data_IF_650286511393
#
_entry.id   IF_650286511393
#
_cell.length_a   1.000
_cell.length_b   1.000
_cell.length_c   1.000
_cell.angle_alpha   90.00
_cell.angle_beta   90.00
_cell.angle_gamma   90.00
#
_symmetry.space_group_name_H-M   'P 1'
#
loop_
_entity.id
_entity.type
_entity.pdbx_description
1 polymer ?
#
# COMPACT_ATOMS: atom_id res chain seq x y z
N UNK A 1 10.66 21.33 3.18
CA UNK A 1 10.74 20.07 3.87
C UNK A 1 10.01 19.24 3.54
N UNK A 2 10.26 18.23 3.22
CA UNK A 2 9.27 17.11 2.38
C UNK A 2 8.23 16.43 2.95
N UNK A 3 7.15 16.54 2.79
CA UNK A 3 5.98 15.87 3.22
C UNK A 3 5.24 15.07 2.72
N UNK A 4 4.85 13.61 3.62
CA UNK A 4 4.26 12.09 2.77
C UNK A 4 2.66 12.46 3.35
N UNK A 5 2.03 12.40 2.37
CA UNK A 5 0.55 11.93 2.56
C UNK A 5 -0.04 10.88 2.81
N UNK A 6 -0.69 10.44 3.74
CA UNK A 6 -1.32 8.81 4.31
C UNK A 6 -2.66 9.04 4.91
N UNK A 7 -3.06 7.87 5.28
CA UNK A 7 -3.97 7.52 6.03
C UNK A 7 -3.88 7.39 7.96
N UNK A 8 -2.33 7.32 7.58
CA UNK A 8 -1.80 7.68 9.45
C UNK A 8 -1.72 6.33 10.46
N UNK A 9 -1.51 5.97 11.17
CA UNK A 9 -1.52 4.78 11.99
C UNK A 9 -2.82 3.87 12.17
N UNK A 10 -2.42 2.96 12.01
CA UNK A 10 -3.90 2.11 12.06
C UNK A 10 -3.58 0.64 12.30
N UNK A 11 -4.19 -0.59 12.51
CA UNK A 11 -3.60 -2.00 12.82
C UNK A 11 -2.51 -2.38 13.29
N UNK A 12 -1.98 -1.31 14.33
CA UNK A 12 -0.69 -1.32 14.96
C UNK A 12 0.66 -0.81 14.02
N UNK A 13 0.74 -0.25 12.62
CA UNK A 13 1.65 -0.06 11.82
C UNK A 13 1.48 1.42 11.37
N UNK A 14 1.93 1.82 11.02
CA UNK A 14 2.36 3.80 10.69
C UNK A 14 1.50 3.84 9.75
N UNK A 15 1.17 2.92 8.93
CA UNK A 15 -0.46 3.27 7.90
C UNK A 15 -0.95 1.96 7.30
N UNK A 16 -2.06 1.86 7.48
CA UNK A 16 -2.87 0.62 7.42
C UNK A 16 -2.81 0.58 5.43
N UNK A 17 -2.21 1.65 4.74
CA UNK A 17 -1.68 1.35 3.46
C UNK A 17 -0.67 1.04 2.87
N UNK A 18 -0.23 -0.35 2.16
CA UNK A 18 1.08 -0.87 1.93
C UNK A 18 1.89 -0.02 0.85
N UNK A 19 1.23 0.98 0.24
CA UNK A 19 2.00 1.96 -0.81
C UNK A 19 2.41 3.12 -0.05
N UNK A 20 1.65 3.72 0.98
CA UNK A 20 2.25 4.33 2.14
C UNK A 20 2.97 4.09 2.54
N UNK A 21 3.17 2.85 3.69
CA UNK A 21 3.96 2.08 4.01
C UNK A 21 5.28 2.04 3.78
N UNK A 22 5.37 1.30 2.04
CA UNK A 22 6.58 1.24 1.38
C UNK A 22 7.79 2.88 1.02
N UNK A 23 6.76 3.86 1.14
CA UNK A 23 7.14 5.03 0.76
C UNK A 23 7.88 5.73 2.36
N UNK A 24 7.13 5.58 3.32
CA UNK A 24 7.53 5.30 4.80
C UNK A 24 8.45 4.74 5.46
N UNK A 25 8.88 3.42 4.59
CA UNK A 25 9.68 2.78 4.89
C UNK A 25 11.39 3.37 3.95
N UNK A 26 10.96 3.53 2.99
CA UNK A 26 12.23 4.19 1.92
C UNK A 26 12.59 5.27 2.54
N UNK A 27 12.05 6.17 2.41
CA UNK A 27 12.33 7.30 3.19
C UNK A 27 13.38 7.31 4.85
N UNK A 28 12.59 6.58 5.28
CA UNK A 28 13.15 6.07 6.74
C UNK A 28 14.91 5.70 6.31
N UNK A 29 14.95 4.13 5.50
CA UNK A 29 16.20 3.63 5.21
C UNK A 29 17.25 4.33 4.32
N UNK A 30 16.70 5.87 3.40
CA UNK A 30 17.35 6.40 2.92
C UNK A 30 17.69 7.81 3.34
N UNK A 31 17.46 7.37 4.97
CA UNK A 31 17.35 8.89 5.80
C UNK A 31 17.17 10.37 5.21
N UNK A 32 16.15 10.32 4.33
CA UNK A 32 15.55 11.15 4.26
C UNK A 32 14.78 11.94 5.69
N UNK A 33 14.94 12.88 5.70
CA UNK A 33 13.87 13.80 6.45
C UNK A 33 12.60 13.83 6.12
N UNK A 34 11.41 13.84 6.67
CA UNK A 34 10.31 13.97 6.13
C UNK A 34 9.10 14.14 7.13
N UNK A 35 8.19 14.72 7.42
CA UNK A 35 6.94 14.91 7.88
C UNK A 35 5.73 14.07 7.59
N UNK A 36 5.13 13.04 8.28
CA UNK A 36 3.71 12.05 7.94
C UNK A 36 2.57 13.17 8.13
N UNK A 37 1.57 13.63 7.12
CA UNK A 37 0.30 14.29 7.09
C UNK A 37 -0.54 13.26 6.97
N UNK A 38 -1.64 12.93 8.00
CA UNK A 38 -2.29 12.04 8.33
C UNK A 38 -3.69 12.68 8.45
N UNK A 39 -4.17 14.24 7.54
CA UNK A 39 -5.53 14.58 7.63
C UNK A 39 -6.19 13.61 6.59
N UNK A 40 -7.15 13.17 7.17
CA UNK A 40 -8.47 12.41 6.36
C UNK A 40 -8.63 13.44 5.22
N UNK A 41 -9.10 14.36 4.67
CA UNK A 41 -8.81 15.00 3.68
C UNK A 41 -7.56 15.26 2.45
N UNK A 42 -6.87 14.55 2.59
CA UNK A 42 -5.40 14.38 2.19
C UNK A 42 -6.28 13.72 0.74
N UNK A 43 -7.02 12.49 1.23
CA UNK A 43 -7.40 11.49 0.43
C UNK A 43 -7.85 12.14 -1.15
N UNK A 44 -9.23 12.90 -0.68
CA UNK A 44 -10.22 13.65 -1.32
C UNK A 44 -8.72 14.23 -2.45
N UNK A 45 -7.66 15.23 -1.85
CA UNK A 45 -6.95 16.08 -2.04
C UNK A 45 -5.75 15.37 -3.37
N UNK A 46 -5.70 13.44 -3.35
CA UNK A 46 -4.91 13.04 -3.80
C UNK A 46 -4.78 13.06 -5.33
N UNK A 47 -4.13 13.91 -6.41
CA UNK A 47 -3.97 14.00 -7.67
C UNK A 47 -4.44 12.91 -8.23
N UNK A 48 -3.88 11.93 -8.03
CA UNK A 48 -4.79 10.12 -8.40
C UNK A 48 -5.92 9.68 -8.08
N UNK A 49 -6.38 10.21 -7.22
CA UNK A 49 -7.55 9.75 -5.82
C UNK A 49 -7.19 8.46 -5.51
N UNK A 50 -5.64 8.59 -5.18
CA UNK A 50 -5.36 7.35 -4.06
C UNK A 50 -4.03 8.25 -3.21
N UNK A 51 -3.78 7.32 -2.55
CA UNK A 51 -2.26 7.63 -1.40
C UNK A 51 -1.43 6.79 -2.06
N UNK A 52 0.00 6.96 -1.65
CA UNK A 52 0.01 8.28 -1.27
C UNK A 52 0.60 8.96 -2.15
N UNK A 53 0.78 10.47 -1.83
CA UNK A 53 1.95 11.36 -2.75
C UNK A 53 2.77 12.32 -1.86
N UNK A 54 3.44 12.95 -2.21
CA UNK A 54 4.19 13.56 -1.54
C UNK A 54 4.07 14.79 -2.10
N UNK A 55 4.93 16.07 -1.15
CA UNK A 55 4.88 17.91 -1.34
C UNK A 55 6.03 18.03 -0.72
N UNK A 56 7.01 18.87 -1.70
CA UNK A 56 8.32 19.42 -1.53
C UNK A 56 8.33 20.39 -2.25
N UNK A 57 8.46 22.03 -1.81
CA UNK A 57 8.96 23.27 -2.19
C UNK A 57 7.30 23.38 -3.31
N UNK A 58 6.50 22.84 -3.17
CA UNK A 58 5.18 23.13 -4.18
C UNK A 58 5.53 22.32 -5.33
N UNK A 59 5.99 21.25 -5.03
CA UNK A 59 5.93 19.60 -6.39
C UNK A 59 5.13 19.23 -5.47
N UNK A 60 4.31 18.30 -6.12
CA UNK A 60 3.32 17.35 -5.50
C UNK A 60 3.75 16.22 -6.76
N UNK A 61 4.19 14.89 -5.77
CA UNK A 61 4.18 13.89 -6.69
C UNK A 61 3.27 12.69 -6.40
N UNK A 62 2.70 11.84 -7.11
CA UNK A 62 1.58 10.57 -6.73
C UNK A 62 2.24 9.69 -7.35
N UNK A 63 1.46 8.22 -6.33
CA UNK A 63 2.17 7.32 -7.12
C UNK A 63 3.51 6.67 -6.05
N UNK A 64 3.52 5.65 -5.28
CA UNK A 64 4.26 5.07 -4.65
C UNK A 64 5.77 4.69 -5.79
N UNK A 65 5.46 4.46 -6.69
CA UNK A 65 6.93 3.93 -7.20
C UNK A 65 7.43 5.23 -7.92
N UNK A 66 6.58 6.18 -8.78
CA UNK A 66 6.81 7.48 -9.33
C UNK A 66 7.55 8.44 -7.72
N UNK A 67 7.23 8.51 -6.76
CA UNK A 67 8.00 9.08 -5.41
C UNK A 67 9.50 8.46 -5.06
N UNK A 68 9.44 7.11 -4.81
CA UNK A 68 10.64 6.54 -4.69
C UNK A 68 11.57 7.08 -6.03
N UNK A 69 10.83 6.51 -7.22
CA UNK A 69 12.24 7.14 -8.13
C UNK A 69 12.46 8.85 -8.47
N UNK A 70 11.77 9.26 -8.29
CA UNK A 70 11.56 11.15 -7.72
C UNK A 70 13.07 11.22 -6.73
N UNK A 71 12.52 10.21 -5.22
CA UNK A 71 13.23 10.87 -4.52
C UNK A 71 14.94 10.00 -4.68
N UNK A 72 14.56 8.87 -5.27
CA UNK A 72 16.29 8.32 -5.55
C UNK A 72 17.09 8.90 -6.63
N UNK A 73 16.65 9.63 -7.36
CA UNK A 73 17.28 10.56 -8.12
C UNK A 73 17.53 11.94 -7.57
N UNK A 74 16.73 12.50 -6.81
CA UNK A 74 16.62 13.99 -6.58
C UNK A 74 17.68 13.91 -4.81
N UNK A 75 17.51 13.21 -4.10
CA UNK A 75 18.93 12.95 -3.23
C UNK A 75 19.38 11.70 -3.24
N UNK A 76 20.35 11.85 -4.18
CA UNK A 76 21.24 10.31 -4.38
C UNK A 76 21.53 9.40 -4.11
N UNK A 77 20.17 8.68 -4.03
CA UNK A 77 20.33 7.26 -3.00
C UNK A 77 20.74 6.31 -3.69
N UNK A 78 21.02 5.52 -2.30
CA UNK A 78 22.24 4.68 -3.14
C UNK A 78 21.80 3.06 -2.64
N UNK A 79 21.34 2.95 -2.01
CA UNK A 79 20.41 1.68 -1.05
C UNK A 79 20.44 0.26 -1.85
N UNK A 80 20.45 0.18 -3.27
CA UNK A 80 21.06 -0.60 -4.10
C UNK A 80 21.86 -1.17 -5.18
N UNK A 81 22.65 0.27 -5.00
CA UNK A 81 24.18 0.37 -6.09
C UNK A 81 24.65 -0.97 -6.23
N UNK A 82 24.88 -1.55 -5.01
CA UNK A 82 25.67 -3.67 -4.89
C UNK A 82 25.11 -4.09 -5.67
N UNK A 83 24.03 -3.86 -6.26
CA UNK A 83 22.69 -4.84 -7.14
C UNK A 83 23.37 -4.92 -8.56
N UNK A 84 23.50 -5.94 -9.16
CA UNK A 84 24.00 -6.26 -10.69
C UNK A 84 22.47 -5.49 -11.57
N UNK A 85 22.90 -5.55 -12.90
CA UNK A 85 21.24 -4.98 -13.47
C UNK A 85 20.71 -6.16 -13.22
N UNK A 86 20.69 -7.57 -13.37
CA UNK A 86 19.74 -8.74 -13.64
C UNK A 86 18.76 -8.88 -11.90
N UNK A 87 19.85 -8.21 -11.20
CA UNK A 87 19.41 -8.13 -9.68
C UNK A 87 18.51 -7.14 -9.65
N UNK A 88 18.63 -5.80 -9.88
CA UNK A 88 17.76 -5.07 -9.70
C UNK A 88 16.54 -5.30 -10.84
N UNK A 89 16.61 -6.11 -11.90
CA UNK A 89 15.57 -5.83 -12.69
C UNK A 89 14.27 -7.43 -11.84
N UNK A 90 15.13 -8.43 -11.11
CA UNK A 90 14.76 -8.73 -10.13
C UNK A 90 13.80 -8.45 -9.10
N UNK A 91 14.55 -7.31 -9.00
CA UNK A 91 14.01 -6.83 -7.67
C UNK A 91 12.60 -5.92 -7.85
N UNK A 92 12.35 -5.35 -9.25
CA UNK A 92 11.13 -4.65 -9.53
C UNK A 92 10.36 -5.34 -9.82
N UNK A 93 10.72 -7.25 -10.50
CA UNK A 93 9.59 -7.73 -10.57
C UNK A 93 9.32 -8.26 -9.10
N UNK A 94 9.45 -9.15 -8.45
CA UNK A 94 9.49 -8.91 -7.31
C UNK A 94 8.32 -8.17 -6.80
N UNK A 95 8.63 -7.46 -6.67
CA UNK A 95 8.27 -5.57 -5.84
C UNK A 95 6.90 -5.46 -6.73
N UNK A 96 6.81 -5.64 -7.77
CA UNK A 96 5.57 -6.11 -8.59
C UNK A 96 4.67 -6.52 -8.71
N UNK A 97 5.16 -8.15 -8.12
CA UNK A 97 4.53 -9.14 -7.50
C UNK A 97 4.05 -8.83 -6.10
N UNK A 98 4.43 -8.41 -5.29
CA UNK A 98 3.93 -7.86 -3.78
C UNK A 98 2.51 -6.66 -4.26
N UNK A 99 2.58 -5.93 -4.86
CA UNK A 99 1.98 -4.31 -5.56
C UNK A 99 0.45 -4.96 -5.90
N UNK A 100 1.16 -6.13 -7.09
CA UNK A 100 -0.59 -6.47 -7.79
C UNK A 100 -1.13 -8.01 -7.64
N UNK A 101 -0.31 -9.00 -6.87
CA UNK A 101 -0.82 -9.95 -6.47
C UNK A 101 -0.99 -9.79 -5.04
N UNK A 102 -0.11 -9.84 -4.15
CA UNK A 102 0.06 -10.11 -2.58
C UNK A 102 -1.29 -9.17 -2.31
N UNK A 103 -1.35 -7.69 -2.54
CA UNK A 103 -1.95 -6.99 -2.41
C UNK A 103 -3.30 -6.89 -2.41
N UNK A 104 -3.95 -7.97 -3.21
CA UNK A 104 -5.31 -7.98 -3.62
C UNK A 104 -6.00 -9.19 -2.58
N UNK A 105 -4.78 -10.10 -2.49
CA UNK A 105 -5.48 -10.95 -0.96
C UNK A 105 -5.64 -10.31 0.39
N UNK A 106 -4.97 -9.24 0.17
CA UNK A 106 -5.09 -8.30 2.12
C UNK A 106 -5.89 -7.36 1.29
N UNK A 107 -6.52 -6.99 0.18
CA UNK A 107 -8.08 -6.19 0.13
C UNK A 107 -8.66 -7.13 -0.19
N UNK A 108 -9.01 -8.30 0.02
CA UNK A 108 -9.68 -9.34 0.60
C UNK A 108 -9.97 -9.68 1.95
N UNK A 109 -9.44 -9.99 2.16
CA UNK A 109 -9.42 -10.44 4.10
C UNK A 109 -9.85 -8.65 4.14
N UNK A 110 -9.27 -7.65 4.33
CA UNK A 110 -10.25 -6.28 5.02
C UNK A 110 -11.32 -5.88 4.26
N UNK A 111 -11.74 -6.53 3.15
CA UNK A 111 -12.90 -5.60 2.54
C UNK A 111 -14.32 -6.77 2.08
N UNK A 112 -13.48 -7.43 1.72
CA UNK A 112 -14.69 -8.76 1.53
C UNK A 112 -15.14 -9.48 2.71
N UNK A 113 -14.04 -10.09 3.15
CA UNK A 113 -14.53 -11.19 4.35
C UNK A 113 -15.60 -10.31 5.07
N UNK A 114 -16.54 -10.66 5.75
CA UNK A 114 -17.61 -10.52 6.52
C UNK A 114 -17.17 -10.93 8.08
N UNK A 115 -16.25 -11.15 8.49
CA UNK A 115 -15.91 -11.43 9.60
C UNK A 115 -15.03 -10.39 10.23
N UNK A 116 -14.22 -9.99 9.05
CA UNK A 116 -12.74 -8.57 9.55
C UNK A 116 -13.42 -7.89 9.38
N UNK A 117 -14.58 -7.68 8.28
CA UNK A 117 -15.09 -6.44 8.01
C UNK A 117 -15.40 -5.16 9.32
N UNK A 118 -15.81 -5.60 10.49
CA UNK A 118 -15.97 -4.86 11.42
C UNK A 118 -14.95 -4.50 12.12
N UNK A 119 -14.16 -4.74 12.13
CA UNK A 119 -12.60 -4.49 12.70
C UNK A 119 -11.94 -3.04 12.18
N UNK A 120 -12.23 -3.35 10.58
CA UNK A 120 -11.65 -2.68 9.07
C UNK A 120 -12.16 -1.10 9.28
N UNK A 121 -13.61 -1.38 9.26
CA UNK A 121 -14.94 -0.53 9.26
C UNK A 121 -14.57 0.15 10.89
N UNK A 122 -14.09 0.04 11.40
CA UNK A 122 -14.13 0.82 12.98
C UNK A 122 -12.68 1.80 13.24
N UNK A 123 -12.06 0.63 12.19
CA UNK A 123 -10.01 1.54 12.04
C UNK A 123 -10.40 2.70 10.92
N UNK A 124 -10.79 2.44 10.16
CA UNK A 124 -10.93 3.53 8.48
C UNK A 124 -12.17 4.36 9.25
N UNK A 125 -13.36 4.57 9.78
CA UNK A 125 -13.87 5.32 9.42
C UNK A 125 -14.44 5.62 11.07
N UNK A 126 -14.67 5.38 12.03
CA UNK A 126 -15.04 5.80 13.75
C UNK A 126 -14.82 7.07 14.00
N UNK A 127 -13.74 7.68 13.26
CA UNK A 127 -13.26 8.90 13.89
C UNK A 127 -13.87 9.90 12.60
N UNK A 128 -15.12 9.51 11.59
CA UNK A 128 -15.54 10.00 10.58
C UNK A 128 -16.73 11.43 11.47
N UNK A 129 -17.56 12.49 11.61
CA UNK A 129 -18.30 12.66 11.55
C UNK A 129 -20.13 12.33 11.28
N UNK A 130 -20.86 12.21 12.15
CA UNK A 130 -22.39 11.80 11.45
C UNK A 130 -22.61 12.38 10.13
N UNK A 131 -22.87 12.05 9.27
CA UNK A 131 -23.41 11.35 8.97
C UNK A 131 -22.61 10.58 8.08
N UNK A 132 -21.40 10.94 7.92
CA UNK A 132 -20.31 10.75 7.21
C UNK A 132 -19.86 8.80 7.09
N UNK A 133 -19.73 8.96 8.81
CA UNK A 133 -19.42 7.27 9.30
C UNK A 133 -20.06 6.31 8.86
N UNK A 134 -21.35 6.58 8.91
CA UNK A 134 -22.38 5.76 8.41
C UNK A 134 -22.73 5.39 6.97
N UNK A 135 -22.17 6.48 6.04
CA UNK A 135 -22.40 6.39 4.79
C UNK A 135 -21.16 6.00 3.51
N UNK A 136 -20.26 6.59 3.96
CA UNK A 136 -18.89 6.33 3.64
C UNK A 136 -18.33 4.76 3.88
N UNK A 137 -18.23 4.09 4.42
CA UNK A 137 -18.04 2.98 4.56
C UNK A 137 -19.04 1.72 3.95
N UNK A 138 -20.43 2.14 3.52
CA UNK A 138 -21.01 1.42 2.83
C UNK A 138 -20.99 1.55 1.47
N UNK A 139 -20.58 3.00 1.29
CA UNK A 139 -20.43 3.63 -0.57
C UNK A 139 -18.58 2.56 -0.66
N UNK A 140 -17.87 3.19 0.08
CA UNK A 140 -15.81 2.55 0.17
C UNK A 140 -16.15 0.99 -0.18
N UNK A 141 -16.99 0.19 0.69
CA UNK A 141 -16.97 -1.25 0.70
C UNK A 141 -17.86 -1.94 -0.14
N UNK A 142 -18.48 -1.05 -1.18
CA UNK A 142 -19.30 -1.53 -2.33
C UNK A 142 -18.35 -1.24 -3.38
N UNK A 143 -17.45 -0.02 -3.92
CA UNK A 143 -16.72 -0.26 -4.65
C UNK A 143 -15.22 -1.00 -4.73
N UNK A 144 -15.26 -1.03 -3.50
CA UNK A 144 -14.00 -2.06 -3.50
C UNK A 144 -14.22 -3.19 -4.04
N UNK A 145 -15.54 -3.84 -3.93
CA UNK A 145 -16.40 -5.17 -4.11
C UNK A 145 -16.79 -5.26 -5.24
N UNK A 146 -16.93 -4.43 -6.28
CA UNK A 146 -16.52 -4.18 -7.75
C UNK A 146 -15.24 -4.10 -8.11
N UNK A 147 -14.34 -3.45 -7.76
CA UNK A 147 -13.04 -3.18 -7.90
C UNK A 147 -12.44 -4.87 -7.92
N UNK A 148 -12.58 -5.66 -7.19
CA UNK A 148 -12.04 -6.75 -6.59
C UNK A 148 -12.64 -7.71 -7.50
N UNK A 149 -14.17 -7.41 -8.04
CA UNK A 149 -14.82 -8.51 -9.12
C UNK A 149 -13.98 -8.26 -10.59
N UNK A 150 -13.95 -6.52 -10.48
CA UNK A 150 -13.30 -6.51 -11.96
C UNK A 150 -11.57 -7.15 -12.22
N UNK A 151 -11.09 -6.84 -11.08
CA UNK A 151 -9.53 -7.49 -10.85
C UNK A 151 -9.63 -9.30 -11.36
N UNK A 152 -10.58 -10.00 -10.70
CA UNK A 152 -10.93 -11.14 -10.94
C UNK A 152 -10.98 -11.99 -10.10
N UNK A 153 -9.88 -11.48 -9.16
CA UNK A 153 -10.20 -12.42 -7.29
C UNK A 153 -11.24 -13.00 -7.21
N UNK A 154 -12.25 -11.96 -6.67
CA UNK A 154 -13.50 -12.06 -5.97
C UNK A 154 -14.24 -13.51 -7.20
N UNK A 155 -14.12 -13.60 -8.26
CA UNK A 155 -14.56 -14.72 -9.14
C UNK A 155 -14.12 -15.94 -8.89
N UNK A 156 -13.63 -16.64 -7.85
CA UNK A 156 -13.10 -18.01 -7.41
C UNK A 156 -13.69 -18.10 -5.79
N UNK A 157 -13.88 -19.14 -5.30
CA UNK A 157 -14.41 -19.39 -4.14
C UNK A 157 -13.41 -19.12 -3.06
N UNK A 158 -13.64 -18.83 -1.99
CA UNK A 158 -12.89 -18.61 -0.59
C UNK A 158 -11.69 -19.65 -0.81
N UNK A 159 -11.98 -21.36 -0.70
CA UNK A 159 -10.92 -22.07 -0.97
C UNK A 159 -9.79 -22.02 -1.66
N UNK A 160 -10.49 -21.27 -3.09
CA UNK A 160 -9.28 -21.31 -4.05
C UNK A 160 -8.69 -19.23 -3.87
N UNK A 161 -8.71 -18.77 -3.62
CA UNK A 161 -8.36 -17.39 -2.86
C UNK A 161 -7.15 -17.84 -1.75
N UNK A 162 -7.77 -18.91 -0.83
CA UNK A 162 -6.86 -18.54 0.08
C UNK A 162 -5.54 -19.95 -0.51
N UNK A 163 -5.79 -21.23 -0.95
CA UNK A 163 -4.67 -21.85 -1.98
C UNK A 163 -3.99 -20.58 -2.83
N UNK A 164 -4.36 -20.10 -3.39
CA UNK A 164 -3.44 -18.76 -4.47
C UNK A 164 -2.81 -17.87 -3.72
N UNK A 165 -3.40 -17.73 -2.26
CA UNK A 165 -2.39 -16.72 -1.66
C UNK A 165 -1.79 -17.62 -0.78
N UNK A 166 -1.98 -18.80 -0.50
CA UNK A 166 -1.09 -19.66 0.66
C UNK A 166 0.17 -20.24 -0.56
N UNK A 167 -0.09 -20.03 -1.91
CA UNK A 167 1.07 -20.32 -3.40
C UNK A 167 1.82 -19.15 -3.38
N UNK A 168 1.27 -17.72 -3.27
CA UNK A 168 2.10 -16.75 -3.15
C UNK A 168 3.20 -16.73 -1.63
N UNK A 169 2.71 -16.86 -0.94
CA UNK A 169 2.90 -16.76 0.63
C UNK A 169 4.19 -17.42 1.29
N UNK A 170 4.06 -19.00 0.07
CA UNK A 170 5.13 -20.05 0.03
C UNK A 170 6.02 -19.57 -0.71
N UNK A 171 6.14 -18.66 -1.86
CA UNK A 171 7.08 -18.63 -2.87
C UNK A 171 8.24 -17.39 -2.45
N UNK A 172 7.15 -16.60 -1.53
CA UNK A 172 8.05 -15.32 -1.08
C UNK A 172 9.11 -15.91 0.09
N UNK A 173 8.61 -16.85 1.12
CA UNK A 173 8.82 -17.43 1.67
C UNK A 173 10.20 -17.90 0.94
N UNK A 174 10.07 -19.37 0.13
CA UNK A 174 11.43 -19.74 -0.50
C UNK A 174 12.73 -18.75 -0.98
N UNK A 175 12.21 -17.74 -1.79
CA UNK A 175 12.97 -16.71 -2.07
C UNK A 175 13.75 -15.79 -0.67
N UNK A 176 12.90 -15.52 0.30
CA UNK A 176 13.50 -15.06 1.50
C UNK A 176 14.24 -15.90 2.20
N UNK A 177 14.26 -17.33 2.28
CA UNK A 177 14.83 -18.45 2.80
C UNK A 177 15.98 -18.98 2.54
N UNK A 178 16.34 -18.50 1.00
CA UNK A 178 17.51 -19.17 0.53
C UNK A 178 19.04 -17.37 0.28
N UNK A 179 18.25 -16.33 1.06
CA UNK A 179 19.06 -15.03 1.30
C UNK A 179 19.61 -15.20 3.03
N UNK A 180 19.80 -16.01 3.42
CA UNK A 180 20.61 -16.49 4.75
C UNK A 180 21.49 -16.97 4.64
N UNK A 181 22.55 -17.06 3.70
CA UNK A 181 24.00 -17.97 3.60
C UNK A 181 25.09 -16.77 3.32
#
# INVERSE_FOLDING_TARGET
MLTLHGFGSGFGIVDPSPFVLKVDAYLRLAGIAFELNTDSSNFSKAPKGKLPFIEENGEIVADSQLIIAKLSEQYSVTLDDWLSPEQKAQAHLLSKSLDEDLYWYLVYSRWIDDNIWPKVKAEFFDKMPFPLKIIVPIVARKGVKTAMNKQGLSRHSVSEIAAMAKRSFDSWAQLLSATVR
#
